data_IF_610749724053
#
_entry.id   IF_610749724053
#
_cell.length_a   1.000
_cell.length_b   1.000
_cell.length_c   1.000
_cell.angle_alpha   90.00
_cell.angle_beta   90.00
_cell.angle_gamma   90.00
#
_symmetry.space_group_name_H-M   'P 1'
#
loop_
_entity.id
_entity.type
_entity.pdbx_description
1 polymer ?
#
# COMPACT_ATOMS: atom_id res chain seq x y z
N UNK A 1 -19.33 15.13 6.11
CA UNK A 1 -20.18 16.10 6.97
C UNK A 1 -19.04 17.37 6.07
N UNK A 2 -19.76 18.07 5.19
CA UNK A 2 -18.50 18.80 4.32
C UNK A 2 -18.02 19.97 5.35
N UNK A 3 -17.13 20.59 5.86
CA UNK A 3 -16.59 21.88 6.42
C UNK A 3 -16.50 22.97 4.87
N UNK A 4 -17.45 23.31 4.63
CA UNK A 4 -17.16 24.47 3.14
C UNK A 4 -16.22 25.83 4.01
N UNK A 5 -14.91 25.53 3.68
CA UNK A 5 -14.39 27.05 4.66
C UNK A 5 -14.53 28.11 3.35
N UNK A 6 -15.38 29.16 3.17
CA UNK A 6 -15.41 30.25 2.99
C UNK A 6 -13.46 30.78 3.44
N UNK A 7 -12.87 30.85 2.88
CA UNK A 7 -11.73 31.25 2.80
C UNK A 7 -12.02 32.87 2.13
N UNK A 8 -12.94 34.09 2.54
CA UNK A 8 -13.08 35.09 2.68
C UNK A 8 -11.77 36.23 2.78
N UNK A 9 -10.48 35.42 1.93
CA UNK A 9 -9.62 36.29 1.62
C UNK A 9 -9.80 38.07 1.94
N UNK A 10 -10.02 38.47 3.06
CA UNK A 10 -10.63 40.11 3.39
C UNK A 10 -9.30 41.06 2.02
N UNK A 11 -10.26 41.30 1.38
CA UNK A 11 -9.56 42.68 0.60
C UNK A 11 -9.94 43.45 1.61
N UNK A 12 -8.40 43.95 2.07
CA UNK A 12 -8.19 45.39 2.92
C UNK A 12 -7.26 46.04 1.82
N UNK A 13 -7.55 46.31 0.52
CA UNK A 13 -7.02 47.08 0.12
C UNK A 13 -7.63 48.15 -1.45
N UNK A 14 -8.78 47.80 -1.15
CA UNK A 14 -9.94 48.73 -1.67
C UNK A 14 -10.04 49.95 -1.86
N UNK A 15 -9.45 50.82 -0.84
CA UNK A 15 -9.82 52.14 -0.19
C UNK A 15 -8.95 53.48 -0.71
N UNK A 16 -7.87 52.91 -0.85
CA UNK A 16 -6.91 54.05 -1.28
C UNK A 16 -6.21 54.41 -2.68
N UNK A 17 -7.17 53.47 -3.45
CA UNK A 17 -6.50 54.00 -5.02
C UNK A 17 -6.69 53.91 -6.34
N UNK A 18 -7.43 55.40 -5.87
CA UNK A 18 -7.82 56.18 -6.61
C UNK A 18 -6.29 57.77 -6.49
N UNK A 19 -6.01 57.41 -5.54
CA UNK A 19 -4.99 59.04 -5.71
C UNK A 19 -3.64 58.99 -5.56
N UNK A 20 -3.26 57.56 -5.27
CA UNK A 20 -1.62 56.85 -5.05
C UNK A 20 -1.23 55.84 -6.29
N UNK A 21 -2.20 55.66 -7.44
CA UNK A 21 -1.34 55.09 -8.31
C UNK A 21 -0.54 55.79 -9.37
N UNK A 22 -0.83 57.26 -9.31
CA UNK A 22 0.24 58.18 -9.99
C UNK A 22 1.98 58.20 -9.63
N UNK A 23 1.87 58.13 -8.38
CA UNK A 23 2.79 57.95 -7.59
C UNK A 23 3.99 57.09 -7.85
N UNK A 24 3.74 55.81 -7.76
CA UNK A 24 4.55 54.76 -7.35
C UNK A 24 4.47 53.51 -8.55
N UNK A 25 4.53 53.45 -9.82
CA UNK A 25 4.18 52.37 -10.92
C UNK A 25 4.99 51.30 -10.49
N UNK A 26 6.03 51.20 -9.65
CA UNK A 26 6.65 50.19 -9.51
C UNK A 26 5.97 48.90 -8.60
N UNK A 27 5.21 49.87 -7.51
CA UNK A 27 4.27 48.95 -6.40
C UNK A 27 3.06 48.52 -7.34
N UNK A 28 2.36 48.92 -8.14
CA UNK A 28 1.53 48.50 -8.91
C UNK A 28 1.90 47.82 -9.56
N UNK A 29 2.88 47.64 -10.20
CA UNK A 29 3.33 46.79 -11.07
C UNK A 29 3.36 45.01 -10.04
N UNK A 30 3.87 45.10 -8.92
CA UNK A 30 4.40 44.63 -8.12
C UNK A 30 2.91 43.40 -7.92
N UNK A 31 1.53 44.35 -7.49
CA UNK A 31 0.58 43.89 -7.39
C UNK A 31 -0.33 43.11 -8.43
N UNK A 32 -0.01 43.76 -9.58
CA UNK A 32 -0.50 43.53 -11.17
C UNK A 32 0.02 42.04 -11.67
N UNK A 33 1.02 42.25 -10.94
CA UNK A 33 2.35 40.66 -11.62
C UNK A 33 1.48 40.02 -10.27
N UNK A 34 1.44 40.02 -8.79
CA UNK A 34 1.06 39.05 -7.93
C UNK A 34 -0.53 38.36 -8.53
N UNK A 35 -1.40 39.42 -8.95
CA UNK A 35 -2.65 38.86 -9.20
C UNK A 35 -2.77 38.14 -10.57
N UNK A 36 -1.67 37.76 -11.15
CA UNK A 36 -1.15 37.38 -12.46
C UNK A 36 -0.92 36.07 -12.24
N UNK A 37 0.39 35.73 -11.40
CA UNK A 37 0.55 34.73 -11.12
C UNK A 37 0.61 33.80 -9.68
N UNK A 38 -0.72 34.56 -8.58
CA UNK A 38 -1.04 34.12 -7.59
C UNK A 38 -2.34 32.96 -8.00
N UNK A 39 -3.38 32.68 -9.30
CA UNK A 39 -4.17 31.99 -9.63
C UNK A 39 -3.45 30.46 -10.53
N UNK A 40 -2.56 31.01 -10.68
CA UNK A 40 -1.55 30.00 -11.78
C UNK A 40 -0.81 28.91 -11.23
N UNK A 41 -0.23 29.51 -9.64
CA UNK A 41 0.10 28.97 -8.53
C UNK A 41 -1.01 28.18 -7.50
N UNK A 42 -1.58 28.70 -7.17
CA UNK A 42 -2.74 27.83 -6.57
C UNK A 42 -3.69 26.79 -7.49
N UNK A 43 -3.82 27.15 -8.80
CA UNK A 43 -3.83 25.67 -9.65
C UNK A 43 -2.91 24.59 -10.19
N UNK A 44 -1.61 25.01 -9.88
CA UNK A 44 -0.73 23.96 -9.74
C UNK A 44 -0.77 23.28 -8.93
N UNK A 45 -0.74 23.54 -7.69
CA UNK A 45 -0.60 23.54 -6.13
C UNK A 45 -2.26 22.85 -6.18
N UNK A 46 -3.17 22.92 -6.34
CA UNK A 46 -4.10 21.81 -6.40
C UNK A 46 -4.15 20.39 -7.16
N UNK A 47 -3.53 20.96 -8.65
CA UNK A 47 -3.31 19.49 -9.64
C UNK A 47 -2.49 18.99 -8.48
N UNK A 48 -1.15 19.08 -8.21
CA UNK A 48 -0.67 18.48 -7.63
C UNK A 48 -0.78 17.79 -6.19
N UNK A 49 -1.46 18.35 -5.37
CA UNK A 49 -2.44 17.41 -4.47
C UNK A 49 -2.96 16.52 -4.94
N UNK A 50 -4.22 16.79 -6.14
CA UNK A 50 -4.62 15.91 -6.66
C UNK A 50 -3.90 14.55 -7.03
N UNK A 51 -3.01 14.54 -7.72
CA UNK A 51 -1.81 13.57 -8.12
C UNK A 51 -1.75 12.81 -6.95
N UNK A 52 -1.12 13.34 -6.16
CA UNK A 52 -0.61 12.58 -4.83
C UNK A 52 -1.78 12.14 -4.29
N UNK A 53 -3.17 12.88 -4.10
CA UNK A 53 -3.84 11.83 -3.52
C UNK A 53 -4.42 10.81 -4.18
N UNK A 54 -4.50 11.13 -5.67
CA UNK A 54 -4.86 9.88 -6.18
C UNK A 54 -3.96 8.16 -6.13
N UNK A 55 -2.58 9.01 -6.69
CA UNK A 55 -1.46 7.82 -6.60
C UNK A 55 -1.65 7.18 -4.52
N UNK A 56 -1.88 8.10 -3.77
CA UNK A 56 -2.18 7.17 -2.28
C UNK A 56 -3.58 6.23 -2.41
N UNK A 57 -4.46 7.05 -3.21
CA UNK A 57 -5.59 6.24 -3.47
C UNK A 57 -5.27 4.79 -4.17
N UNK A 58 -4.62 4.83 -5.00
CA UNK A 58 -4.14 3.72 -5.94
C UNK A 58 -3.49 2.93 -5.56
N UNK A 59 -2.55 3.58 -4.36
CA UNK A 59 -1.41 2.26 -3.80
C UNK A 59 -2.19 1.55 -2.78
N UNK A 60 -3.09 2.15 -2.07
CA UNK A 60 -3.87 1.89 -0.85
C UNK A 60 -5.29 0.58 -1.52
N UNK A 61 -5.56 0.92 -2.69
CA UNK A 61 -5.95 -0.11 -3.30
C UNK A 61 -5.46 -1.27 -3.52
N UNK A 62 -4.31 -0.95 -4.26
CA UNK A 62 -3.72 -2.19 -4.87
C UNK A 62 -2.53 -3.51 -2.81
N UNK A 63 -2.71 -2.38 -2.19
CA UNK A 63 -2.79 -3.25 -0.99
C UNK A 63 -3.81 -3.74 -0.09
N UNK A 64 -5.01 -3.39 -0.31
CA UNK A 64 -6.19 -4.01 -0.04
C UNK A 64 -6.17 -5.12 -1.02
N UNK A 65 -6.08 -4.81 -1.99
CA UNK A 65 -6.15 -6.78 -3.15
C UNK A 65 -5.12 -7.59 -2.70
N UNK A 66 -4.52 -7.13 -2.52
CA UNK A 66 -2.85 -8.18 -2.21
C UNK A 66 -3.45 -8.56 -0.65
N UNK A 67 -4.09 -8.46 -0.10
CA UNK A 67 -4.56 -8.56 1.68
C UNK A 67 -5.57 -9.56 1.23
N UNK A 68 -6.94 -9.28 0.04
CA UNK A 68 -7.42 -10.32 -0.54
C UNK A 68 -7.32 -11.16 -1.47
N UNK A 69 -6.11 -11.02 -1.95
CA UNK A 69 -5.38 -12.06 -2.40
C UNK A 69 -4.74 -13.69 -1.73
N UNK A 70 -4.17 -12.38 -0.54
CA UNK A 70 -3.39 -13.49 0.30
C UNK A 70 -4.38 -14.41 1.44
N UNK A 71 -5.80 -13.76 1.83
CA UNK A 71 -6.65 -14.77 1.91
C UNK A 71 -7.16 -15.51 1.59
N UNK A 72 -7.56 -15.34 0.31
CA UNK A 72 -8.28 -16.38 -0.61
C UNK A 72 -7.48 -17.39 -1.00
N UNK A 73 -5.56 -17.31 -1.02
CA UNK A 73 -5.24 -18.49 -0.97
C UNK A 73 -5.09 -19.29 -0.16
N UNK A 74 -4.91 -18.69 0.78
CA UNK A 74 -4.70 -19.11 2.77
C UNK A 74 -5.88 -20.25 3.12
N UNK A 75 -7.25 -19.82 2.51
CA UNK A 75 -8.42 -20.27 2.79
C UNK A 75 -8.08 -21.50 1.90
N UNK A 76 -8.11 -21.44 0.63
CA UNK A 76 -7.84 -22.62 -0.39
C UNK A 76 -6.64 -23.80 0.58
N UNK A 77 -5.78 -23.30 0.98
CA UNK A 77 -4.80 -24.00 1.57
C UNK A 77 -5.07 -24.91 2.73
N UNK A 78 -5.97 -23.94 3.78
CA UNK A 78 -6.72 -24.39 4.57
C UNK A 78 -7.41 -25.38 5.15
N UNK A 79 -8.42 -25.24 3.58
CA UNK A 79 -9.51 -26.44 3.46
C UNK A 79 -9.06 -27.29 2.98
N UNK A 80 -8.12 -27.54 2.19
CA UNK A 80 -7.14 -29.08 1.42
C UNK A 80 -7.01 -29.40 2.98
N UNK A 81 -5.99 -29.18 3.73
CA UNK A 81 -5.80 -29.83 4.86
C UNK A 81 -7.02 -30.31 5.95
N UNK A 82 -8.16 -29.67 6.26
CA UNK A 82 -9.16 -30.17 6.46
C UNK A 82 -10.03 -31.13 6.20
N UNK A 83 -10.03 -31.19 4.47
CA UNK A 83 -10.66 -32.16 3.74
C UNK A 83 -9.44 -33.69 3.91
N UNK A 84 -8.61 -33.24 3.56
CA UNK A 84 -7.69 -35.08 3.99
C UNK A 84 -7.71 -34.99 5.23
N UNK A 85 -7.30 -34.47 6.15
CA UNK A 85 -8.05 -34.97 7.22
C UNK A 85 -9.19 -35.80 7.68
N UNK A 86 -10.08 -35.01 7.35
CA UNK A 86 -11.82 -35.83 7.12
C UNK A 86 -11.53 -37.30 6.46
N UNK A 87 -11.03 -37.20 5.55
CA UNK A 87 -10.88 -38.27 4.65
C UNK A 87 -10.19 -39.19 5.54
N UNK A 88 -8.86 -39.07 6.38
CA UNK A 88 -8.15 -39.78 7.10
C UNK A 88 -8.97 -40.35 8.42
N UNK A 89 -9.58 -39.78 9.08
CA UNK A 89 -10.41 -39.86 10.06
C UNK A 89 -11.65 -40.54 9.88
N UNK A 90 -12.30 -40.56 8.55
CA UNK A 90 -13.43 -41.63 8.46
C UNK A 90 -12.88 -42.89 7.66
N UNK A 91 -11.56 -43.16 7.11
CA UNK A 91 -10.81 -43.99 7.08
C UNK A 91 -10.46 -45.21 8.50
N UNK A 92 -10.21 -43.80 9.42
CA UNK A 92 -9.85 -44.69 10.88
C UNK A 92 -11.35 -45.16 11.12
N UNK A 93 -12.20 -44.43 11.06
CA UNK A 93 -13.72 -44.91 11.95
C UNK A 93 -13.87 -46.10 11.35
N UNK A 94 -13.85 -46.06 9.90
CA UNK A 94 -13.95 -47.78 9.17
C UNK A 94 -13.70 -48.68 9.46
N UNK A 95 -12.27 -48.75 10.02
CA UNK A 95 -11.71 -49.74 10.43
C UNK A 95 -12.42 -50.89 11.76
N UNK A 96 -12.93 -49.65 12.74
CA UNK A 96 -13.62 -50.24 13.92
C UNK A 96 -12.95 -50.88 14.83
N UNK A 97 -13.06 -51.47 16.45
CA UNK A 97 -12.52 -51.97 17.14
C UNK A 97 -11.35 -53.01 17.13
N UNK A 98 -11.12 -53.20 15.64
CA UNK A 98 -10.34 -54.41 15.55
C UNK A 98 -8.89 -53.96 15.67
N UNK A 99 -8.25 -52.59 16.08
CA UNK A 99 -7.08 -51.88 15.89
C UNK A 99 -7.06 -50.44 16.68
N UNK A 100 -7.21 -50.54 17.57
CA UNK A 100 -8.23 -49.47 18.62
C UNK A 100 -6.36 -48.70 19.32
N UNK A 101 -5.46 -49.58 19.54
CA UNK A 101 -4.25 -48.88 19.63
C UNK A 101 -3.52 -48.18 18.56
N UNK A 102 -3.68 -48.64 17.68
CA UNK A 102 -3.13 -48.30 16.19
C UNK A 102 -3.73 -47.22 16.16
N UNK A 103 -5.58 -47.26 15.36
CA UNK A 103 -6.08 -46.03 15.59
C UNK A 103 -5.44 -45.02 15.91
N UNK A 104 -5.89 -45.11 17.42
CA UNK A 104 -5.39 -44.31 18.34
C UNK A 104 -3.76 -43.07 18.16
N UNK A 105 -3.09 -44.00 17.72
CA UNK A 105 -1.89 -43.80 17.26
C UNK A 105 -1.89 -42.84 15.91
N UNK A 106 -2.45 -43.25 15.02
CA UNK A 106 -2.44 -42.49 14.02
C UNK A 106 -3.34 -41.39 13.98
N UNK A 107 -4.17 -41.04 14.80
CA UNK A 107 -5.48 -40.15 15.19
C UNK A 107 -4.44 -38.48 15.96
N UNK A 108 -3.35 -39.54 16.98
CA UNK A 108 -2.50 -38.61 17.47
C UNK A 108 -1.34 -38.53 16.78
N UNK A 109 -0.73 -38.80 16.03
CA UNK A 109 0.19 -38.56 14.86
C UNK A 109 -0.50 -37.55 13.95
N UNK A 110 -1.54 -37.56 13.38
CA UNK A 110 -2.16 -36.53 12.53
C UNK A 110 -2.10 -34.65 13.43
N UNK A 111 -3.38 -35.03 14.30
CA UNK A 111 -3.06 -34.17 15.23
C UNK A 111 -1.76 -33.26 15.27
N UNK A 112 -0.90 -34.25 15.72
CA UNK A 112 0.48 -33.18 15.81
C UNK A 112 0.94 -32.98 14.27
N UNK A 113 0.56 -33.10 13.06
CA UNK A 113 1.34 -33.46 11.96
C UNK A 113 -0.39 -31.89 11.26
N UNK A 114 -1.32 -31.98 11.69
CA UNK A 114 -1.89 -30.76 11.41
C UNK A 114 -0.74 -29.36 12.46
N UNK A 115 -0.71 -29.68 13.18
CA UNK A 115 -0.40 -28.21 14.04
C UNK A 115 1.15 -27.84 13.41
N UNK A 116 1.94 -29.16 13.47
CA UNK A 116 2.91 -28.49 12.41
C UNK A 116 3.02 -27.70 10.80
N UNK A 117 2.23 -28.23 10.04
CA UNK A 117 1.64 -27.54 8.82
C UNK A 117 0.52 -26.30 9.54
N UNK A 118 0.20 -26.10 9.96
CA UNK A 118 -0.28 -24.68 10.83
C UNK A 118 0.81 -24.13 11.03
N UNK A 119 1.81 -24.56 12.29
CA UNK A 119 2.96 -23.84 12.30
C UNK A 119 4.00 -23.17 11.14
N UNK A 120 3.95 -23.59 9.91
CA UNK A 120 4.44 -23.65 8.44
C UNK A 120 3.76 -22.00 7.82
N UNK A 121 2.19 -22.95 7.77
CA UNK A 121 1.58 -21.79 7.31
C UNK A 121 1.47 -20.31 7.80
N UNK A 122 1.70 -20.47 9.45
CA UNK A 122 2.00 -19.18 9.96
C UNK A 122 2.92 -18.56 9.82
N UNK A 123 4.10 -19.00 9.63
CA UNK A 123 5.40 -18.99 9.23
C UNK A 123 5.07 -18.40 7.79
N UNK A 124 4.48 -18.48 6.64
CA UNK A 124 4.55 -18.47 5.37
C UNK A 124 3.52 -17.05 5.45
N UNK A 125 2.76 -16.68 6.47
CA UNK A 125 1.79 -15.84 6.73
C UNK A 125 2.70 -14.63 6.82
N UNK A 126 3.55 -14.64 8.03
CA UNK A 126 4.16 -13.89 8.81
C UNK A 126 4.98 -13.27 7.58
N UNK A 127 5.84 -14.14 7.12
CA UNK A 127 6.75 -13.57 6.26
C UNK A 127 6.32 -12.61 4.99
N UNK A 128 5.30 -13.06 4.38
CA UNK A 128 4.69 -11.95 3.18
C UNK A 128 4.07 -10.91 4.44
N UNK A 129 3.71 -10.80 5.00
CA UNK A 129 3.60 -9.38 5.94
C UNK A 129 4.55 -8.54 6.67
N UNK A 130 5.82 -9.32 6.81
CA UNK A 130 6.65 -8.31 7.32
C UNK A 130 7.69 -7.80 5.42
N UNK A 131 7.47 -8.69 4.58
CA UNK A 131 7.39 -8.00 3.23
C UNK A 131 6.50 -7.26 3.29
N UNK A 132 5.38 -7.35 3.22
CA UNK A 132 4.50 -5.82 2.79
C UNK A 132 4.44 -4.75 3.38
N UNK A 133 5.07 -5.11 4.89
CA UNK A 133 4.98 -3.76 5.78
C UNK A 133 6.26 -2.80 5.01
N UNK A 134 7.57 -3.62 4.89
CA UNK A 134 8.61 -3.01 4.14
C UNK A 134 8.21 -2.17 2.83
N UNK A 135 7.55 -3.58 1.99
CA UNK A 135 7.16 -2.52 0.22
C UNK A 135 6.08 -1.61 1.16
N UNK A 136 4.64 -1.54 1.49
CA UNK A 136 4.09 -0.17 1.88
C UNK A 136 4.55 0.94 2.90
N UNK A 137 5.58 0.53 3.54
CA UNK A 137 6.09 2.12 4.15
C UNK A 137 6.88 2.51 2.92
N UNK A 138 8.07 1.94 2.27
CA UNK A 138 8.61 2.15 0.88
C UNK A 138 7.59 3.32 0.12
N UNK A 139 6.09 2.72 -0.48
CA UNK A 139 5.77 3.66 -0.51
C UNK A 139 5.47 4.73 -0.08
N UNK A 140 4.58 4.46 0.73
CA UNK A 140 3.58 5.79 1.78
C UNK A 140 5.40 6.98 2.43
N UNK A 141 6.23 6.63 1.94
CA UNK A 141 7.28 7.60 2.46
C UNK A 141 7.36 8.24 0.78
N UNK A 142 7.68 7.61 -0.38
CA UNK A 142 7.31 8.44 -1.56
C UNK A 142 6.41 9.15 -1.32
N UNK A 143 5.36 8.94 -1.03
CA UNK A 143 3.79 9.72 -1.47
C UNK A 143 4.14 10.73 -0.28
N UNK A 144 4.51 10.48 1.22
CA UNK A 144 4.96 11.68 1.88
C UNK A 144 6.16 12.46 1.41
N UNK A 145 7.18 12.28 0.72
CA UNK A 145 8.03 13.25 0.02
C UNK A 145 7.31 14.21 -0.96
N UNK A 146 6.48 13.37 -1.60
CA UNK A 146 5.96 14.05 -2.57
C UNK A 146 5.04 15.24 -2.27
N UNK A 147 4.22 15.41 -1.21
CA UNK A 147 3.18 16.07 -0.71
C UNK A 147 4.01 16.89 0.37
N UNK A 148 5.17 16.78 0.71
CA UNK A 148 6.11 17.51 1.54
C UNK A 148 6.63 18.70 0.91
N UNK A 149 6.97 18.32 -0.53
CA UNK A 149 7.71 18.69 -1.66
C UNK A 149 6.65 20.01 -1.97
N UNK A 150 4.96 19.77 -2.23
CA UNK A 150 4.18 20.77 -1.95
C UNK A 150 4.28 21.58 -1.24
N UNK A 151 4.38 21.54 -0.17
CA UNK A 151 4.83 22.54 1.66
C UNK A 151 5.42 23.55 0.94
N UNK A 152 6.97 22.67 0.59
CA UNK A 152 7.92 24.20 0.61
C UNK A 152 7.66 25.29 -0.75
N UNK A 153 6.89 24.88 -1.39
CA UNK A 153 6.07 26.04 -2.39
C UNK A 153 5.20 27.45 -1.86
N UNK A 154 5.95 27.97 -1.52
CA UNK A 154 5.68 28.91 -0.47
C UNK A 154 5.35 30.55 -1.72
N UNK A 155 4.08 30.59 -1.55
CA UNK A 155 4.70 31.77 -3.06
C UNK A 155 4.55 33.31 -2.25
N UNK A 156 4.16 33.64 -0.89
CA UNK A 156 4.99 35.00 -0.64
C UNK A 156 5.90 35.30 0.10
N UNK A 157 7.29 33.79 0.07
CA UNK A 157 8.34 34.15 0.06
C UNK A 157 8.83 35.33 -0.52
N UNK A 158 8.82 35.75 -1.17
CA UNK A 158 9.07 36.59 -2.81
C UNK A 158 9.12 37.51 -2.27
N UNK A 159 8.28 38.03 -1.33
CA UNK A 159 8.53 39.33 -0.20
C UNK A 159 9.47 39.34 0.79
N UNK A 160 10.18 38.30 0.88
CA UNK A 160 11.55 38.48 2.26
C UNK A 160 12.31 38.92 1.99
N UNK A 161 12.90 40.21 2.73
CA UNK A 161 14.28 40.73 2.52
C UNK A 161 14.08 42.15 1.39
N UNK A 162 12.43 42.23 0.93
CA UNK A 162 12.67 43.08 0.08
C UNK A 162 11.54 44.19 0.00
N UNK A 163 11.16 45.45 -0.44
CA UNK A 163 10.11 46.31 0.27
C UNK A 163 9.44 47.02 -0.46
N UNK A 164 8.53 46.31 -1.41
CA UNK A 164 6.63 46.47 -2.19
C UNK A 164 7.40 48.24 -2.53
N UNK A 165 7.86 49.56 -1.78
CA UNK A 165 7.77 50.67 -2.46
C UNK A 165 9.46 51.12 -2.97
N UNK A 166 10.44 50.37 -2.55
CA UNK A 166 11.96 50.44 -2.71
C UNK A 166 12.54 49.64 -3.22
N UNK A 167 12.43 48.11 -3.32
CA UNK A 167 12.62 47.22 -4.41
C UNK A 167 11.58 46.59 -4.84
N UNK A 168 10.88 47.42 -5.69
CA UNK A 168 9.39 46.65 -6.51
C UNK A 168 10.10 45.47 -7.69
N UNK A 169 11.25 45.85 -8.13
CA UNK A 169 11.31 45.18 -9.61
C UNK A 169 11.96 43.62 -9.35
N UNK A 170 13.07 43.52 -7.79
CA UNK A 170 13.24 42.11 -7.26
C UNK A 170 12.00 41.56 -7.19
N UNK A 171 11.22 42.10 -6.65
CA UNK A 171 9.52 41.24 -6.02
C UNK A 171 9.15 40.76 -7.72
N UNK A 172 8.95 41.80 -8.34
CA UNK A 172 8.41 41.44 -9.67
C UNK A 172 9.21 39.86 -10.02
N UNK A 173 10.64 40.47 -10.28
CA UNK A 173 11.27 39.05 -11.16
C UNK A 173 11.03 37.50 -9.97
N UNK A 174 11.33 38.19 -8.79
CA UNK A 174 11.40 36.85 -7.64
C UNK A 174 9.69 35.56 -8.56
N UNK A 175 8.90 36.85 -8.59
CA UNK A 175 7.48 36.30 -8.76
C UNK A 175 7.46 35.47 -10.13
N UNK A 176 7.90 36.27 -11.25
CA UNK A 176 7.83 35.31 -12.42
C UNK A 176 9.50 34.19 -12.34
N UNK A 177 10.03 34.09 -12.09
CA UNK A 177 11.12 33.48 -11.37
C UNK A 177 10.13 32.28 -10.99
N UNK A 178 9.56 32.37 -9.68
CA UNK A 178 8.69 31.25 -9.42
C UNK A 178 7.50 30.77 -9.92
N UNK A 179 6.57 31.65 -10.94
CA UNK A 179 6.05 30.86 -12.05
C UNK A 179 6.54 29.91 -13.18
N UNK A 180 7.92 30.81 -13.74
CA UNK A 180 8.85 29.74 -14.31
C UNK A 180 9.16 27.89 -13.57
N UNK A 181 9.46 28.46 -12.05
CA UNK A 181 9.70 27.27 -11.55
C UNK A 181 8.57 26.01 -11.11
N UNK A 182 7.60 26.48 -11.48
CA UNK A 182 6.05 26.11 -10.84
C UNK A 182 5.93 24.96 -12.59
N UNK A 183 6.59 25.27 -13.75
CA UNK A 183 6.45 24.69 -14.98
C UNK A 183 7.53 23.51 -15.11
N UNK A 184 8.44 23.37 -14.22
CA UNK A 184 9.29 22.45 -14.52
C UNK A 184 9.76 21.46 -13.31
N UNK A 185 9.36 21.35 -12.07
CA UNK A 185 9.82 20.94 -10.92
C UNK A 185 9.34 20.41 -9.44
N UNK A 186 8.31 20.06 -9.57
CA UNK A 186 7.48 19.54 -8.26
C UNK A 186 6.21 19.00 -8.61
N UNK A 187 5.82 18.47 -9.76
CA UNK A 187 4.60 17.90 -9.68
C UNK A 187 4.83 16.36 -10.73
N UNK A 188 4.63 15.21 -9.95
CA UNK A 188 5.11 13.74 -10.75
C UNK A 188 3.83 13.86 -12.20
N UNK A 189 4.82 13.15 -13.16
CA UNK A 189 3.99 13.25 -14.48
C UNK A 189 3.43 12.28 -13.83
N UNK A 190 2.35 12.09 -15.15
CA UNK A 190 1.20 10.78 -14.95
C UNK A 190 1.94 10.00 -15.73
N UNK A 191 3.03 9.93 -16.64
CA UNK A 191 4.20 8.71 -16.88
C UNK A 191 4.73 8.12 -15.21
N UNK A 192 5.07 9.02 -14.39
CA UNK A 192 5.89 8.34 -13.24
C UNK A 192 4.77 8.14 -12.44
N UNK A 193 3.88 8.29 -11.88
CA UNK A 193 2.81 8.31 -11.65
C UNK A 193 2.55 6.79 -11.61
N UNK A 194 2.11 6.20 -12.90
CA UNK A 194 1.65 4.97 -13.54
C UNK A 194 3.52 4.33 -12.62
N UNK A 195 4.46 4.67 -13.85
CA UNK A 195 5.52 3.66 -12.93
C UNK A 195 5.79 3.52 -11.39
N UNK A 196 5.49 3.87 -10.69
CA UNK A 196 5.57 3.91 -9.17
C UNK A 196 3.99 2.96 -8.89
N UNK A 197 2.96 2.77 -9.31
CA UNK A 197 1.86 2.25 -9.26
C UNK A 197 2.59 0.83 -9.72
N UNK A 198 3.07 0.84 -10.52
CA UNK A 198 3.00 -0.19 -11.48
C UNK A 198 4.16 -0.85 -10.67
N UNK A 199 5.54 -0.78 -9.88
CA UNK A 199 6.68 -0.94 -9.67
C UNK A 199 5.76 -1.83 -7.83
N UNK A 200 4.98 -0.66 -7.45
CA UNK A 200 4.61 -1.25 -6.20
C UNK A 200 3.66 -2.73 -6.49
N UNK A 201 3.21 -3.04 -7.67
CA UNK A 201 2.32 -3.91 -8.17
C UNK A 201 3.13 -5.61 -8.42
N UNK A 202 4.00 -5.03 -8.91
CA UNK A 202 4.83 -5.94 -9.12
C UNK A 202 5.56 -6.50 -8.14
N UNK A 203 6.05 -5.40 -7.24
CA UNK A 203 6.46 -5.92 -5.91
C UNK A 203 5.57 -6.83 -5.06
N UNK A 204 4.08 -6.44 -4.66
CA UNK A 204 3.51 -6.91 -4.21
C UNK A 204 2.84 -8.17 -5.12
N UNK A 205 3.30 -8.70 -6.33
CA UNK A 205 3.00 -9.60 -7.17
C UNK A 205 4.52 -10.48 -6.51
N UNK A 206 5.29 -10.39 -6.60
CA UNK A 206 6.43 -10.73 -6.12
C UNK A 206 6.36 -11.73 -4.74
N UNK A 207 5.89 -10.95 -3.77
CA UNK A 207 5.51 -11.25 -2.66
C UNK A 207 4.58 -12.42 -2.37
N UNK A 208 3.38 -12.15 -2.97
CA UNK A 208 2.23 -13.19 -3.11
C UNK A 208 2.66 -14.50 -3.43
N UNK A 209 3.58 -14.87 -4.78
CA UNK A 209 3.92 -15.55 -5.59
C UNK A 209 5.59 -16.57 -4.53
N UNK A 210 6.38 -15.66 -3.60
CA UNK A 210 6.54 -16.04 -2.91
C UNK A 210 5.79 -16.82 -1.79
N UNK A 211 4.78 -16.20 -1.01
CA UNK A 211 3.92 -16.59 0.04
C UNK A 211 3.23 -17.66 -0.11
N UNK A 212 2.61 -18.12 -2.53
CA UNK A 212 1.88 -19.67 -2.30
C UNK A 212 3.05 -20.81 -2.74
N UNK A 213 4.64 -19.95 -2.93
CA UNK A 213 5.67 -21.43 -3.03
C UNK A 213 5.54 -21.67 -1.78
N UNK A 214 5.70 -20.94 -0.60
CA UNK A 214 5.98 -21.55 0.60
C UNK A 214 4.89 -22.15 1.17
N UNK A 215 3.96 -21.73 1.13
CA UNK A 215 2.62 -22.26 1.66
C UNK A 215 2.34 -23.80 0.90
N UNK A 216 2.57 -24.21 -0.49
CA UNK A 216 2.73 -24.78 -1.37
C UNK A 216 3.58 -25.91 -1.15
N UNK A 217 4.94 -25.90 -0.28
CA UNK A 217 5.98 -26.69 -0.02
C UNK A 217 5.65 -27.10 1.51
N UNK A 218 4.92 -26.07 2.25
CA UNK A 218 3.85 -26.95 3.61
C UNK A 218 3.07 -27.92 3.21
N UNK A 219 2.44 -27.57 2.59
CA UNK A 219 0.87 -28.34 2.23
C UNK A 219 1.59 -30.08 1.07
N UNK A 220 2.35 -29.59 0.45
CA UNK A 220 3.32 -30.85 -0.27
C UNK A 220 3.72 -32.37 0.91
N UNK A 221 4.29 -31.72 2.17
CA UNK A 221 4.91 -32.01 3.63
C UNK A 221 3.74 -32.57 3.97
N UNK A 222 2.22 -32.02 4.22
CA UNK A 222 1.20 -32.76 4.77
C UNK A 222 0.76 -33.65 3.76
N UNK A 223 0.85 -33.45 2.52
CA UNK A 223 -0.12 -34.31 1.51
C UNK A 223 0.72 -36.03 1.64
N UNK A 224 2.47 -35.96 1.66
CA UNK A 224 3.43 -36.76 2.25
C UNK A 224 2.78 -37.40 3.46
N UNK A 225 2.81 -37.00 4.44
CA UNK A 225 2.41 -37.55 5.52
C UNK A 225 1.19 -38.43 4.97
N UNK A 226 0.01 -37.36 4.83
CA UNK A 226 -1.16 -38.30 4.88
C UNK A 226 -0.96 -39.41 3.77
N UNK A 227 0.02 -39.71 2.85
CA UNK A 227 -0.44 -41.03 2.12
C UNK A 227 0.37 -42.05 2.69
N UNK A 228 1.36 -41.41 3.54
CA UNK A 228 1.87 -42.55 4.61
C UNK A 228 1.31 -43.01 5.78
N UNK A 229 0.32 -42.26 6.49
CA UNK A 229 -0.64 -42.43 7.29
C UNK A 229 -1.78 -43.38 6.97
N UNK A 230 -2.06 -43.30 5.76
CA UNK A 230 -3.30 -43.91 5.00
C UNK A 230 -2.23 -45.30 4.47
N UNK A 231 -1.37 -45.26 4.45
CA UNK A 231 -0.54 -46.68 3.86
C UNK A 231 -0.93 -47.45 5.18
N UNK A 232 -0.22 -46.85 6.40
CA UNK A 232 -0.13 -47.73 7.91
C UNK A 232 -1.40 -47.66 8.32
N UNK A 233 -2.35 -47.26 8.14
CA UNK A 233 -3.59 -47.48 8.40
C UNK A 233 -4.05 -49.10 7.43
N UNK A 234 -4.01 -49.40 6.38
CA UNK A 234 -4.10 -50.12 5.52
C UNK A 234 -3.39 -51.74 6.47
N UNK A 235 -1.99 -51.28 6.25
CA UNK A 235 -1.14 -52.58 6.14
C UNK A 235 -0.97 -52.70 7.92
N UNK A 236 -0.91 -52.23 8.52
CA UNK A 236 -0.96 -51.98 10.30
C UNK A 236 -2.04 -52.72 11.16
N UNK A 237 -2.84 -51.19 10.91
CA UNK A 237 -4.12 -51.06 11.52
C UNK A 237 -5.36 -51.93 11.26
N UNK A 238 -4.94 -52.79 9.61
CA UNK A 238 -5.88 -53.23 8.93
C UNK A 238 -6.54 -54.88 9.77
N UNK A 239 -7.64 -55.48 8.95
CA UNK A 239 -7.79 -56.29 10.03
C UNK A 239 -7.02 -58.14 9.67
N UNK A 240 -5.84 -57.99 8.72
CA UNK A 240 -5.46 -58.85 8.09
C UNK A 240 -3.75 -58.58 8.34
N UNK A 241 -3.07 -59.14 9.05
CA UNK A 241 -1.55 -59.25 9.07
C UNK A 241 -1.09 -60.23 8.39
N UNK A 242 -0.64 -60.42 7.25
CA UNK A 242 0.08 -61.51 5.90
C UNK A 242 1.45 -61.50 6.75
N UNK A 243 1.45 -62.84 7.65
CA UNK A 243 2.85 -63.32 7.94
C UNK A 243 2.93 -64.42 6.59
N UNK A 244 4.22 -64.52 5.87
CA UNK A 244 4.79 -65.30 5.19
C UNK A 244 5.93 -66.05 5.83
#
# INVERSE_FOLDING_TARGET
RTLKVKMKLLIVLSVLASVAYAARPGAVQVIDTFKEVAPQYAGSLIENEQKVEELQHDGTDAIAQFHTQIITVKEAFVGNVIREEETLLAAVEAIGETSVVCTTFITTAEDANVNLVGVSFTKCINAADDALNTTAASYYNLIGELGGSLTDLRLLDVFRNDNVFYTPDNIVQKLQDKLASLAGTNSPTTEEMQENIDALVDELGGIRDAYITCMTAADDAYRLYMTLARSQLDLICGPTVVVA
#
